data_IF_827510887155
#
_entry.id   IF_827510887155
#
_cell.length_a   1.000
_cell.length_b   1.000
_cell.length_c   1.000
_cell.angle_alpha   90.00
_cell.angle_beta   90.00
_cell.angle_gamma   90.00
#
_symmetry.space_group_name_H-M   'P 1'
#
loop_
_entity.id
_entity.type
_entity.pdbx_description
1 polymer ?
#
# COMPACT_ATOMS: atom_id res chain seq x y z
N UNK A 1 -37.78 26.16 -22.49
CA UNK A 1 -37.44 24.80 -22.82
C UNK A 1 -36.08 24.81 -22.24
N UNK A 2 -35.75 24.49 -20.84
CA UNK A 2 -34.52 24.99 -19.77
C UNK A 2 -33.77 23.32 -19.78
N UNK A 3 -32.86 23.01 -20.27
CA UNK A 3 -32.02 22.01 -20.20
C UNK A 3 -31.24 21.96 -19.05
N UNK A 4 -31.70 21.23 -17.56
CA UNK A 4 -31.08 21.20 -16.77
C UNK A 4 -29.55 20.65 -17.01
N UNK A 5 -28.42 21.28 -16.48
CA UNK A 5 -27.52 20.71 -16.89
C UNK A 5 -26.83 19.65 -15.51
N UNK A 6 -26.64 18.63 -15.59
CA UNK A 6 -25.97 17.29 -14.59
C UNK A 6 -24.75 17.90 -14.18
N UNK A 7 -24.50 18.23 -12.92
CA UNK A 7 -23.16 18.37 -12.50
C UNK A 7 -22.04 16.93 -12.82
N UNK A 8 -20.59 17.54 -13.39
CA UNK A 8 -19.79 16.67 -13.76
C UNK A 8 -19.33 16.28 -12.65
N UNK A 9 -19.44 15.22 -12.18
CA UNK A 9 -18.67 14.28 -10.53
C UNK A 9 -17.54 14.03 -11.36
N UNK A 10 -16.27 14.71 -10.02
CA UNK A 10 -14.82 13.86 -10.43
C UNK A 10 -14.56 13.27 -10.01
N UNK A 11 -13.30 12.20 -10.20
CA UNK A 11 -13.01 11.06 -10.31
C UNK A 11 -12.43 10.52 -8.91
N UNK A 12 -12.73 11.03 -8.33
CA UNK A 12 -12.10 11.58 -6.76
C UNK A 12 -13.44 10.69 -6.01
N UNK A 13 -14.53 11.12 -6.72
CA UNK A 13 -16.12 10.23 -5.89
C UNK A 13 -16.46 9.31 -5.83
N UNK A 14 -16.16 8.57 -7.53
CA UNK A 14 -16.47 7.52 -7.72
C UNK A 14 -15.68 6.41 -7.48
N UNK A 15 -14.21 6.79 -6.29
CA UNK A 15 -13.45 6.02 -6.03
C UNK A 15 -13.85 5.24 -4.12
N UNK A 16 -14.81 6.78 -3.62
CA UNK A 16 -14.97 6.35 -2.32
C UNK A 16 -16.28 5.76 -2.03
N UNK A 17 -17.76 5.73 -2.85
CA UNK A 17 -19.01 4.87 -2.79
C UNK A 17 -18.63 3.47 -3.27
N UNK A 18 -17.61 2.69 -3.31
CA UNK A 18 -17.82 1.14 -4.18
C UNK A 18 -18.70 0.28 -3.04
N UNK A 19 -19.92 -0.15 -3.57
CA UNK A 19 -20.79 -1.05 -2.82
C UNK A 19 -20.10 -2.53 -2.59
N UNK A 20 -19.94 -2.80 -1.60
CA UNK A 20 -19.15 -4.42 -1.26
C UNK A 20 -20.36 -5.56 -1.43
N UNK A 21 -21.34 -4.96 -2.54
CA UNK A 21 -22.25 -6.37 -2.62
C UNK A 21 -21.65 -5.92 -4.44
N UNK A 22 -21.61 -5.05 -4.87
CA UNK A 22 -20.96 -4.81 -6.07
C UNK A 22 -19.60 -5.19 -6.34
N UNK A 23 -18.50 -4.91 -5.16
CA UNK A 23 -16.87 -5.94 -5.23
C UNK A 23 -17.68 -6.88 -5.38
N UNK A 24 -18.17 -7.82 -4.85
CA UNK A 24 -18.56 -9.31 -4.85
C UNK A 24 -19.28 -9.70 -6.23
N UNK A 25 -20.09 -8.68 -6.84
CA UNK A 25 -20.85 -9.47 -7.96
C UNK A 25 -22.17 -9.90 -7.33
N UNK A 26 -22.57 -9.83 -6.13
CA UNK A 26 -23.79 -10.57 -5.71
C UNK A 26 -24.85 -9.19 -5.64
N UNK A 27 -25.68 -9.50 -5.35
CA UNK A 27 -27.07 -8.99 -4.62
C UNK A 27 -27.36 -8.42 -3.23
N UNK A 28 -27.99 -7.72 -2.69
CA UNK A 28 -28.01 -7.32 -1.23
C UNK A 28 -28.72 -8.16 -0.80
N UNK A 29 -29.48 -9.49 -1.69
CA UNK A 29 -30.40 -10.58 -1.01
C UNK A 29 -29.74 -12.11 -1.31
N UNK A 30 -28.32 -12.22 -1.85
CA UNK A 30 -27.50 -13.11 -1.49
C UNK A 30 -27.82 -14.13 -0.46
N UNK A 31 -27.90 -15.05 -0.82
CA UNK A 31 -27.33 -16.25 -0.01
C UNK A 31 -25.84 -16.08 0.93
N UNK A 32 -25.73 -17.15 2.09
CA UNK A 32 -24.13 -17.04 2.47
C UNK A 32 -23.03 -17.81 1.55
N UNK A 33 -24.19 -18.78 0.98
CA UNK A 33 -23.32 -19.61 0.00
C UNK A 33 -23.30 -19.05 -1.34
N UNK A 34 -23.89 -18.31 -1.95
CA UNK A 34 -23.80 -17.32 -3.02
C UNK A 34 -22.47 -16.46 -2.45
N UNK A 35 -22.59 -15.76 -1.83
CA UNK A 35 -21.82 -14.81 -1.23
C UNK A 35 -20.28 -15.36 -1.02
N UNK A 36 -20.07 -16.55 -0.45
CA UNK A 36 -18.69 -17.66 -0.72
C UNK A 36 -18.29 -18.05 -2.21
N UNK A 37 -19.24 -18.51 -2.92
CA UNK A 37 -19.16 -18.64 -4.68
C UNK A 37 -18.33 -17.54 -4.97
N UNK A 38 -19.16 -16.33 -5.22
CA UNK A 38 -18.57 -15.05 -5.80
C UNK A 38 -16.99 -14.84 -5.18
N UNK A 39 -17.35 -15.30 -3.53
CA UNK A 39 -15.62 -14.55 -3.47
C UNK A 39 -14.78 -15.74 -3.97
N UNK A 40 -14.66 -17.08 -3.61
CA UNK A 40 -13.68 -18.34 -4.55
C UNK A 40 -13.59 -17.96 -5.49
N UNK A 41 -14.40 -17.10 -6.66
CA UNK A 41 -14.46 -17.38 -8.46
C UNK A 41 -13.30 -16.11 -8.17
N UNK A 42 -13.68 -14.88 -7.24
CA UNK A 42 -12.74 -13.89 -7.57
C UNK A 42 -11.31 -13.90 -7.51
N UNK A 43 -11.45 -14.30 -5.95
CA UNK A 43 -10.04 -14.61 -5.43
C UNK A 43 -9.55 -15.69 -6.05
N UNK A 44 -9.94 -16.50 -6.64
CA UNK A 44 -9.21 -17.17 -7.96
C UNK A 44 -8.43 -17.00 -9.40
N UNK A 45 -9.33 -15.43 -9.68
CA UNK A 45 -9.60 -15.12 -10.28
C UNK A 45 -7.69 -13.51 -10.37
N UNK A 46 -7.77 -13.35 -9.55
CA UNK A 46 -7.19 -11.72 -8.80
C UNK A 46 -5.64 -12.37 -7.39
N UNK A 47 -5.95 -13.83 -7.44
CA UNK A 47 -5.15 -14.37 -6.63
C UNK A 47 -3.33 -13.99 -6.62
N UNK A 48 -2.38 -13.41 -5.78
CA UNK A 48 -1.02 -13.22 -6.52
C UNK A 48 -0.37 -14.21 -6.89
N UNK A 49 -0.16 -15.54 -6.83
CA UNK A 49 0.38 -16.52 -6.80
C UNK A 49 -0.08 -16.52 -8.80
N UNK A 50 -1.21 -16.69 -9.18
CA UNK A 50 -1.52 -16.18 -10.69
C UNK A 50 -1.26 -14.71 -11.24
N UNK A 51 -1.07 -13.44 -10.48
CA UNK A 51 -0.34 -12.68 -10.74
C UNK A 51 0.11 -12.23 -10.09
N UNK A 52 1.70 -12.05 -10.48
CA UNK A 52 3.12 -11.87 -9.40
C UNK A 52 3.37 -10.78 -10.43
N UNK A 53 3.20 -9.94 -9.17
CA UNK A 53 3.90 -8.60 -9.82
C UNK A 53 2.35 -7.60 -10.07
N UNK A 54 1.48 -8.53 -9.90
CA UNK A 54 0.51 -7.37 -10.47
C UNK A 54 -0.36 -6.19 -9.55
N UNK A 55 -0.04 -4.75 -9.41
CA UNK A 55 -0.28 -4.40 -8.46
C UNK A 55 -1.82 -4.21 -8.83
N UNK A 56 -2.70 -4.09 -9.84
CA UNK A 56 -4.01 -4.24 -9.73
C UNK A 56 -4.98 -5.76 -9.75
N UNK A 57 -4.51 -6.44 -9.29
CA UNK A 57 -4.50 -8.07 -8.80
C UNK A 57 -4.63 -7.87 -7.33
N UNK A 58 -3.61 -7.62 -6.82
CA UNK A 58 -3.47 -7.31 -5.91
C UNK A 58 -4.36 -6.14 -4.71
N UNK A 59 -4.42 -5.49 -5.11
CA UNK A 59 -5.62 -4.18 -5.09
C UNK A 59 -6.97 -5.22 -4.80
N UNK A 60 -7.75 -5.24 -5.93
CA UNK A 60 -8.47 -6.21 -6.62
C UNK A 60 -9.29 -7.51 -5.51
N UNK A 61 -7.47 -8.26 -5.48
CA UNK A 61 -7.85 -8.97 -4.59
C UNK A 61 -8.29 -8.98 -2.78
N UNK A 62 -7.56 -7.50 -2.34
CA UNK A 62 -7.84 -6.63 -1.16
C UNK A 62 -9.26 -6.38 -0.92
N UNK A 63 -9.77 -5.67 -1.92
CA UNK A 63 -11.08 -4.99 -2.00
C UNK A 63 -12.02 -6.02 -1.98
N UNK A 64 -11.97 -7.41 -2.96
CA UNK A 64 -12.57 -8.48 -2.39
C UNK A 64 -13.12 -9.35 -1.38
N UNK A 65 -11.57 -9.17 -0.56
CA UNK A 65 -11.65 -9.96 0.35
C UNK A 65 -12.33 -9.42 1.55
N UNK A 66 -11.94 -7.82 1.68
CA UNK A 66 -12.72 -6.87 2.65
C UNK A 66 -14.24 -6.62 2.74
N UNK A 67 -14.84 -6.97 1.72
CA UNK A 67 -16.19 -7.00 1.16
C UNK A 67 -16.43 -8.21 1.51
N UNK A 68 -16.10 -9.56 1.02
CA UNK A 68 -16.07 -11.08 1.69
C UNK A 68 -16.09 -11.19 3.17
N UNK A 69 -15.37 -10.33 4.13
CA UNK A 69 -15.50 -10.23 5.67
C UNK A 69 -16.30 -9.70 6.31
N UNK A 70 -17.11 -8.62 5.90
CA UNK A 70 -18.28 -7.93 5.61
C UNK A 70 -19.70 -8.58 5.60
N UNK A 71 -19.89 -8.82 4.11
CA UNK A 71 -21.19 -9.21 3.91
C UNK A 71 -21.14 -11.06 4.31
N UNK A 72 -20.13 -11.50 4.49
CA UNK A 72 -20.26 -13.34 4.88
C UNK A 72 -20.40 -13.46 6.75
N UNK A 73 -20.29 -12.22 6.94
CA UNK A 73 -21.04 -12.52 8.73
C UNK A 73 -22.26 -11.76 8.76
N UNK A 74 -23.41 -12.42 9.27
CA UNK A 74 -24.63 -11.97 9.30
C UNK A 74 -25.00 -10.86 10.35
N UNK A 75 -24.09 -10.63 11.34
CA UNK A 75 -23.87 -9.25 12.23
C UNK A 75 -23.38 -7.78 11.76
N UNK A 76 -22.29 -8.01 10.78
CA UNK A 76 -21.59 -7.23 10.08
C UNK A 76 -22.22 -6.64 8.91
N UNK A 77 -22.64 -7.58 8.05
CA UNK A 77 -23.58 -7.61 7.17
C UNK A 77 -24.68 -6.66 7.37
N UNK A 78 -25.71 -6.89 8.55
CA UNK A 78 -26.60 -6.29 9.34
C UNK A 78 -26.00 -4.61 9.40
N UNK A 79 -25.09 -4.40 9.95
CA UNK A 79 -24.51 -3.23 10.98
C UNK A 79 -23.93 -2.39 9.13
N UNK A 80 -23.36 -3.04 8.31
CA UNK A 80 -23.18 -1.99 6.99
C UNK A 80 -24.39 -2.12 6.03
N UNK A 81 -25.27 -3.00 5.87
CA UNK A 81 -26.79 -2.55 5.43
C UNK A 81 -27.54 -1.26 6.31
N UNK A 82 -27.20 -1.23 7.72
CA UNK A 82 -27.78 0.27 8.72
C UNK A 82 -27.14 1.43 8.08
N UNK A 83 -25.93 1.66 7.99
CA UNK A 83 -24.70 3.04 7.90
C UNK A 83 -24.22 2.63 6.92
N UNK A 84 -24.34 2.10 5.79
CA UNK A 84 -23.98 2.18 4.27
C UNK A 84 -22.69 2.15 4.09
N UNK A 85 -22.31 2.95 2.54
CA UNK A 85 -20.76 2.54 2.40
C UNK A 85 -19.78 3.83 2.63
N UNK A 86 -19.99 4.00 4.34
CA UNK A 86 -19.44 5.00 4.68
C UNK A 86 -18.58 4.70 5.74
N UNK A 87 -18.55 3.53 5.82
CA UNK A 87 -17.26 2.74 6.07
C UNK A 87 -16.32 3.06 5.49
N UNK A 88 -15.25 3.60 5.76
CA UNK A 88 -14.00 3.98 4.70
C UNK A 88 -13.40 2.52 4.75
N UNK A 89 -12.65 2.19 3.63
CA UNK A 89 -11.92 1.20 3.46
C UNK A 89 -10.85 2.09 4.79
N UNK A 90 -10.27 2.95 4.62
CA UNK A 90 -9.24 3.77 5.46
C UNK A 90 -9.88 3.47 7.06
N UNK A 91 -11.32 3.15 7.64
CA UNK A 91 -11.66 2.83 9.35
C UNK A 91 -11.67 1.62 8.98
N UNK A 92 -11.21 0.46 8.51
CA UNK A 92 -10.24 0.05 8.99
C UNK A 92 -9.05 -0.55 9.24
N UNK A 93 -8.30 0.80 9.34
CA UNK A 93 -6.70 1.18 9.88
C UNK A 93 -7.05 0.57 11.18
N UNK A 94 -7.42 0.51 12.34
CA UNK A 94 -7.59 0.35 13.66
C UNK A 94 -8.27 -1.06 14.16
N UNK A 95 -8.97 -1.95 13.71
CA UNK A 95 -8.83 -3.16 14.28
C UNK A 95 -9.04 -4.01 15.20
N UNK A 96 -9.22 -3.54 16.72
CA UNK A 96 -9.31 -4.52 17.57
C UNK A 96 -9.45 -5.90 17.22
N UNK A 97 -8.79 -7.22 16.96
CA UNK A 97 -8.98 -8.50 16.66
C UNK A 97 -9.53 -9.50 17.39
N UNK A 98 -9.40 -8.95 18.54
CA UNK A 98 -10.00 -10.09 19.41
C UNK A 98 -11.93 -9.75 19.95
N UNK A 99 -11.91 -8.73 18.94
CA UNK A 99 -13.52 -8.83 19.03
C UNK A 99 -14.11 -9.75 17.35
N UNK A 100 -12.57 -10.27 16.48
CA UNK A 100 -13.01 -10.76 15.28
C UNK A 100 -13.48 -12.22 15.00
N UNK A 101 -13.01 -12.87 16.07
CA UNK A 101 -13.46 -14.20 16.24
C UNK A 101 -12.75 -14.90 15.28
N UNK A 102 -12.83 -16.17 14.97
CA UNK A 102 -12.07 -17.38 13.94
C UNK A 102 -12.24 -16.59 12.48
N UNK A 103 -12.83 -16.19 11.76
CA UNK A 103 -13.17 -15.97 10.76
C UNK A 103 -12.17 -14.35 10.37
N UNK A 104 -11.94 -13.57 11.63
CA UNK A 104 -11.16 -12.77 11.29
C UNK A 104 -9.28 -12.94 11.75
N UNK A 105 -9.14 -14.20 11.56
CA UNK A 105 -7.79 -14.67 12.20
C UNK A 105 -7.56 -15.16 10.83
N UNK A 106 -8.32 -16.38 10.32
CA UNK A 106 -8.18 -16.71 8.66
C UNK A 106 -7.65 -15.60 7.74
N UNK A 107 -8.69 -14.35 8.05
CA UNK A 107 -8.42 -13.36 7.37
C UNK A 107 -7.47 -12.55 7.16
N UNK A 108 -6.88 -12.12 8.52
CA UNK A 108 -5.45 -11.66 8.94
C UNK A 108 -4.35 -12.62 8.82
N UNK A 109 -4.32 -13.91 8.54
CA UNK A 109 -3.22 -14.52 8.02
C UNK A 109 -3.26 -14.32 6.26
N UNK A 110 -4.21 -14.59 5.70
CA UNK A 110 -4.47 -14.51 4.15
C UNK A 110 -4.14 -12.90 3.78
N UNK A 111 -4.20 -12.12 4.39
CA UNK A 111 -3.32 -10.43 4.15
C UNK A 111 -1.95 -10.27 4.47
N UNK A 112 -2.01 -11.24 5.48
CA UNK A 112 -0.27 -11.20 5.74
C UNK A 112 0.26 -11.91 4.92
N UNK A 113 -0.11 -13.20 4.40
CA UNK A 113 0.71 -13.67 3.83
C UNK A 113 0.70 -13.25 2.15
N UNK A 114 0.32 -12.54 1.84
CA UNK A 114 -0.34 -11.09 0.78
C UNK A 114 0.68 -10.26 0.55
N UNK A 115 1.18 -9.57 1.80
CA UNK A 115 2.26 -8.97 2.00
C UNK A 115 1.33 -7.61 2.58
N UNK A 116 -0.04 -7.47 2.25
CA UNK A 116 -0.62 -6.64 3.05
C UNK A 116 -0.38 -6.21 4.31
N UNK A 117 0.06 -5.14 5.53
CA UNK A 117 -0.02 -4.76 6.42
C UNK A 117 -1.62 -4.82 6.96
N UNK A 118 -2.04 -5.54 8.08
CA UNK A 118 -3.02 -5.18 9.02
C UNK A 118 -2.42 -4.45 10.38
N UNK A 119 -2.39 -3.30 9.80
CA UNK A 119 -2.34 -2.77 11.16
C UNK A 119 -3.18 -2.94 12.75
N UNK A 120 -2.45 -4.20 13.44
CA UNK A 120 -3.27 -4.06 14.84
C UNK A 120 -3.24 -3.41 16.18
N UNK A 121 -3.91 -3.61 16.79
CA UNK A 121 -3.35 -2.94 18.05
C UNK A 121 -3.25 -3.62 19.89
N UNK A 122 -2.51 -2.60 20.35
CA UNK A 122 -2.22 -3.59 21.49
C UNK A 122 -3.58 -3.88 22.65
N UNK A 123 -3.33 -5.40 23.21
CA UNK A 123 -4.90 -5.68 23.74
C UNK A 123 -5.18 -4.76 25.28
N UNK A 124 -5.89 -3.86 25.44
CA UNK A 124 -6.44 -3.11 26.36
C UNK A 124 -5.72 -4.74 27.67
N UNK A 125 -6.20 -5.58 27.45
CA UNK A 125 -5.46 -6.88 29.04
C UNK A 125 -3.85 -6.29 28.76
N UNK A 126 -3.38 -6.74 27.29
CA UNK A 126 -2.05 -5.85 27.78
C UNK A 126 -1.26 -5.37 28.39
N UNK A 127 -2.18 -4.00 28.07
CA UNK A 127 -1.91 -2.70 28.45
C UNK A 127 -2.10 -2.78 30.14
N UNK A 128 -3.78 -3.15 30.29
CA UNK A 128 -3.52 -3.48 32.09
C UNK A 128 -2.39 -4.04 32.84
N UNK A 129 -2.05 -5.84 32.20
CA UNK A 129 -0.95 -6.36 32.77
C UNK A 129 0.48 -5.76 32.89
N UNK A 130 0.67 -4.59 31.65
CA UNK A 130 1.71 -3.92 31.74
C UNK A 130 1.69 -2.83 33.11
N UNK A 131 0.47 -2.20 33.43
CA UNK A 131 0.84 -1.14 34.49
C UNK A 131 1.06 -2.17 35.74
N UNK A 132 -0.04 -2.79 36.21
CA UNK A 132 0.31 -4.04 37.43
C UNK A 132 1.69 -4.12 37.58
N UNK A 133 2.43 -4.93 36.94
CA UNK A 133 3.92 -5.08 36.69
C UNK A 133 4.37 -3.77 36.91
N UNK A 134 3.97 -2.98 36.24
CA UNK A 134 5.43 -1.54 36.72
C UNK A 134 4.64 -1.03 37.77
N UNK A 135 3.52 -0.92 38.75
CA UNK A 135 3.47 -0.95 40.40
C UNK A 135 3.77 -1.84 40.98
N UNK A 136 4.29 -3.17 40.51
CA UNK A 136 5.06 -4.49 41.24
C UNK A 136 6.32 -4.00 41.22
N UNK A 137 6.93 -3.36 40.28
CA UNK A 137 8.34 -2.94 40.55
C UNK A 137 8.88 -4.44 39.92
N UNK A 138 7.95 -5.20 38.77
CA UNK A 138 8.62 -6.11 37.97
C UNK A 138 8.91 -7.29 38.31
N UNK A 139 8.44 -7.46 39.52
CA UNK A 139 8.39 -8.73 40.20
C UNK A 139 8.09 -9.90 39.24
N UNK A 140 8.92 -10.95 39.98
CA UNK A 140 9.17 -12.28 38.46
C UNK A 140 9.01 -11.72 36.96
N UNK A 141 9.15 -10.45 36.58
CA UNK A 141 9.78 -10.51 34.75
C UNK A 141 11.36 -10.85 35.19
N UNK A 142 11.04 -11.66 33.74
CA UNK A 142 12.93 -11.80 32.99
C UNK A 142 13.74 -10.69 32.97
N UNK A 143 14.80 -10.64 33.54
CA UNK A 143 15.35 -8.99 33.15
C UNK A 143 16.12 -9.89 31.86
N UNK A 144 16.48 -8.87 30.95
CA UNK A 144 17.37 -8.85 29.80
C UNK A 144 18.81 -8.69 30.04
N UNK A 145 19.60 -9.42 30.49
CA UNK A 145 21.10 -9.21 30.98
C UNK A 145 22.11 -8.71 29.40
N UNK A 146 22.49 -7.78 29.20
CA UNK A 146 23.36 -7.05 28.16
C UNK A 146 24.26 -8.27 27.27
N UNK A 147 23.98 -8.14 26.04
CA UNK A 147 24.62 -8.72 25.05
C UNK A 147 24.19 -10.16 25.18
N UNK A 148 23.10 -10.65 26.36
CA UNK A 148 23.03 -12.02 26.08
C UNK A 148 21.20 -12.25 25.46
N UNK A 149 20.75 -13.47 24.96
CA UNK A 149 20.00 -13.69 24.25
C UNK A 149 19.08 -14.20 24.52
N UNK A 150 17.82 -14.44 25.34
CA UNK A 150 16.45 -15.25 25.40
C UNK A 150 15.88 -15.60 24.27
N UNK A 151 15.86 -17.32 24.05
CA UNK A 151 14.76 -17.99 22.88
C UNK A 151 13.57 -17.68 23.72
N UNK A 152 12.43 -17.67 23.18
CA UNK A 152 11.45 -18.00 23.85
C UNK A 152 10.01 -17.41 22.58
N UNK A 153 8.75 -17.78 23.20
CA UNK A 153 7.64 -17.76 21.93
C UNK A 153 6.46 -16.94 22.77
N UNK A 154 5.55 -16.69 21.90
CA UNK A 154 4.53 -15.79 21.89
C UNK A 154 3.42 -16.59 21.21
N UNK A 155 2.22 -16.43 21.39
CA UNK A 155 0.88 -16.96 20.81
C UNK A 155 0.32 -15.77 20.15
N UNK A 156 0.09 -15.89 19.24
CA UNK A 156 -1.68 -15.03 18.90
C UNK A 156 -1.88 -13.61 19.31
N UNK A 157 -1.72 -12.51 19.67
CA UNK A 157 -2.39 -11.61 20.57
C UNK A 157 -2.07 -12.06 22.17
N UNK A 158 -1.09 -12.84 22.38
CA UNK A 158 -0.50 -12.93 23.18
C UNK A 158 0.95 -11.93 24.06
N UNK A 159 1.49 -11.92 25.10
CA UNK A 159 2.58 -11.00 25.20
C UNK A 159 3.41 -11.74 26.35
N UNK A 160 4.66 -11.55 26.18
CA UNK A 160 5.82 -11.59 26.84
C UNK A 160 6.42 -10.83 27.33
N UNK A 161 6.81 -10.44 28.61
CA UNK A 161 7.32 -9.21 29.28
C UNK A 161 8.62 -9.32 29.08
N UNK A 162 9.86 -8.56 29.48
CA UNK A 162 11.07 -8.28 29.98
C UNK A 162 11.01 -6.78 30.73
N UNK A 163 12.57 -7.40 31.48
CA UNK A 163 13.18 -6.09 31.86
C UNK A 163 14.28 -5.19 31.54
N UNK A 164 14.55 -4.69 30.63
CA UNK A 164 15.87 -4.10 30.63
C UNK A 164 16.11 -3.20 32.08
N UNK A 165 17.23 -3.09 32.80
CA UNK A 165 18.31 -2.49 33.43
C UNK A 165 18.64 -1.33 32.91
N UNK A 166 18.37 -0.01 32.52
CA UNK A 166 19.32 1.16 31.77
C UNK A 166 20.31 1.42 33.07
N UNK A 167 21.67 1.66 32.45
CA UNK A 167 22.64 2.22 33.48
C UNK A 167 23.09 3.55 32.66
N UNK A 168 23.79 4.59 33.53
CA UNK A 168 24.33 6.01 33.44
C UNK A 168 25.46 5.46 31.80
N UNK A 169 26.13 4.86 31.79
CA UNK A 169 26.82 4.27 30.96
C UNK A 169 26.46 4.14 29.32
N UNK A 170 25.02 3.25 29.74
CA UNK A 170 24.56 2.90 28.53
C UNK A 170 23.58 4.05 27.44
N UNK A 171 23.58 5.02 28.71
CA UNK A 171 22.63 5.77 27.98
C UNK A 171 23.48 6.77 27.61
N UNK A 172 24.96 6.93 27.61
CA UNK A 172 25.78 7.68 27.10
C UNK A 172 25.58 7.21 25.37
N UNK A 173 26.29 5.72 25.34
CA UNK A 173 26.31 5.58 24.52
C UNK A 173 25.22 5.43 23.33
N UNK A 174 24.20 4.63 24.10
CA UNK A 174 23.06 4.43 23.22
C UNK A 174 22.83 2.77 23.78
N UNK A 175 21.45 2.61 23.14
CA UNK A 175 21.28 0.93 23.45
C UNK A 175 20.57 0.59 22.45
N UNK A 176 20.55 -0.85 21.78
CA UNK A 176 19.26 -1.38 20.85
C UNK A 176 19.02 -2.73 21.51
N UNK A 177 17.48 -2.80 21.86
CA UNK A 177 17.08 -4.21 21.98
C UNK A 177 16.17 -4.10 20.83
N UNK A 178 16.52 -5.77 20.52
CA UNK A 178 16.72 -6.46 19.14
C UNK A 178 15.95 -7.54 18.97
N UNK A 179 14.66 -7.82 18.77
CA UNK A 179 13.98 -9.40 18.89
C UNK A 179 13.55 -9.62 17.27
N UNK A 180 14.20 -10.61 17.38
CA UNK A 180 14.39 -11.47 15.82
C UNK A 180 13.45 -12.74 15.77
N UNK A 181 13.19 -12.72 14.74
CA UNK A 181 12.00 -14.52 14.66
C UNK A 181 12.80 -14.92 13.33
N UNK A 182 13.70 -16.24 13.30
CA UNK A 182 14.17 -16.75 12.03
C UNK A 182 13.17 -17.62 11.07
N UNK A 183 11.51 -17.89 11.90
CA UNK A 183 10.73 -18.31 11.20
C UNK A 183 10.01 -17.35 10.46
N UNK A 184 10.38 -16.35 10.09
CA UNK A 184 9.24 -14.94 9.72
C UNK A 184 8.22 -14.66 10.41
N UNK A 185 8.25 -14.89 11.79
CA UNK A 185 6.97 -14.64 12.56
C UNK A 185 6.72 -13.04 12.25
N UNK A 186 4.86 -12.72 12.64
CA UNK A 186 4.78 -11.25 12.52
C UNK A 186 4.83 -10.47 14.21
N UNK A 187 5.75 -10.11 14.60
CA UNK A 187 5.38 -9.48 16.27
C UNK A 187 5.33 -8.06 16.21
N UNK A 188 5.46 -7.88 17.35
CA UNK A 188 5.73 -6.43 17.71
C UNK A 188 6.43 -6.34 18.80
N UNK A 189 7.31 -5.38 18.70
CA UNK A 189 8.49 -5.19 20.84
C UNK A 189 7.87 -3.44 20.77
N UNK A 190 7.31 -3.82 21.90
CA UNK A 190 6.94 -2.67 22.66
C UNK A 190 7.78 -2.46 24.23
N UNK A 191 7.71 -1.34 24.01
CA UNK A 191 8.08 -0.45 25.08
C UNK A 191 7.30 0.31 25.69
N UNK A 192 7.21 0.37 27.38
CA UNK A 192 6.41 1.33 28.19
C UNK A 192 7.02 2.26 29.10
N UNK A 193 6.22 3.01 29.50
CA UNK A 193 6.63 3.93 30.57
C UNK A 193 6.33 3.82 32.13
N UNK A 194 7.13 4.88 32.60
CA UNK A 194 6.85 4.57 34.26
C UNK A 194 5.65 4.29 35.33
N UNK A 195 4.57 4.54 33.94
CA UNK A 195 2.81 4.16 34.34
C UNK A 195 2.39 3.20 33.52
N UNK A 196 3.27 2.04 33.00
CA UNK A 196 2.99 1.11 32.55
C UNK A 196 2.21 1.84 30.90
N UNK A 197 2.14 2.67 30.78
CA UNK A 197 1.57 3.15 29.03
C UNK A 197 2.56 2.95 28.27
N UNK A 198 2.17 2.99 26.86
CA UNK A 198 3.29 2.73 25.41
C UNK A 198 3.95 3.74 25.34
N UNK A 199 5.69 3.48 25.48
CA UNK A 199 6.33 4.64 25.07
C UNK A 199 6.67 4.52 23.65
N UNK A 200 6.46 2.84 22.71
CA UNK A 200 7.25 2.97 21.62
C UNK A 200 6.35 1.57 21.43
N UNK A 201 6.46 1.73 19.64
CA UNK A 201 5.74 -0.04 19.52
C UNK A 201 6.75 0.32 18.05
N UNK A 202 7.71 -1.40 17.78
CA UNK A 202 8.09 -1.54 16.74
C UNK A 202 7.83 -2.51 16.16
N UNK A 203 6.59 -2.78 15.00
CA UNK A 203 6.14 -4.05 14.34
C UNK A 203 7.02 -4.33 13.40
N UNK A 204 7.33 -5.95 13.34
CA UNK A 204 8.41 -6.59 12.77
C UNK A 204 8.48 -6.49 11.11
N UNK A 205 9.52 -5.88 10.77
CA UNK A 205 9.81 -6.23 9.42
C UNK A 205 10.31 -7.23 9.02
N UNK A 206 10.26 -7.72 7.95
CA UNK A 206 10.66 -8.89 7.24
C UNK A 206 12.05 -8.30 6.42
N UNK A 207 12.42 -9.29 7.04
CA UNK A 207 13.81 -9.21 5.82
C UNK A 207 14.35 -10.87 5.16
N UNK A 208 15.09 -10.84 4.45
CA UNK A 208 15.25 -12.43 3.23
C UNK A 208 14.98 -13.39 3.89
N UNK A 209 15.59 -13.22 5.17
CA UNK A 209 15.57 -14.92 5.89
C UNK A 209 14.95 -14.88 7.33
N UNK A 210 14.56 -13.63 7.90
CA UNK A 210 14.35 -13.38 9.35
C UNK A 210 12.83 -12.12 9.35
N UNK A 211 12.61 -12.40 10.46
CA UNK A 211 12.21 -11.00 10.35
C UNK A 211 12.22 -9.94 11.76
N UNK A 212 12.32 -9.31 12.03
CA UNK A 212 13.23 -8.70 12.74
C UNK A 212 12.12 -6.98 13.52
N UNK A 213 12.02 -6.83 15.11
CA UNK A 213 11.76 -5.44 15.37
C UNK A 213 12.89 -4.66 16.28
N UNK A 214 13.46 -3.84 16.38
CA UNK A 214 14.56 -3.11 17.21
C UNK A 214 14.16 -1.87 17.42
N UNK A 215 14.32 -1.73 18.79
CA UNK A 215 14.66 0.30 19.42
C UNK A 215 15.75 0.58 19.68
N UNK A 216 16.14 1.51 18.83
CA UNK A 216 17.38 2.27 19.26
C UNK A 216 17.03 3.16 19.92
N UNK A 217 17.61 3.58 20.76
CA UNK A 217 17.71 4.39 21.90
C UNK A 217 18.89 5.50 22.31
N UNK A 218 19.50 6.17 21.10
CA UNK A 218 21.10 6.12 20.93
C UNK A 218 20.77 8.01 20.86
N UNK A 219 22.14 8.32 21.24
CA UNK A 219 22.30 9.94 21.36
C UNK A 219 22.68 10.83 20.18
N UNK A 220 22.80 9.89 19.07
CA UNK A 220 23.14 10.68 17.44
C UNK A 220 21.60 10.52 16.79
N UNK A 221 21.52 11.26 15.72
CA UNK A 221 20.18 11.74 15.11
C UNK A 221 20.19 10.41 14.13
N UNK A 222 18.90 9.48 14.01
CA UNK A 222 18.64 8.61 13.31
C UNK A 222 17.17 8.60 12.91
N UNK A 223 17.17 8.45 11.00
CA UNK A 223 16.14 8.64 10.69
C UNK A 223 15.54 7.19 10.77
N UNK A 224 14.09 7.73 10.56
CA UNK A 224 13.48 6.47 11.03
C UNK A 224 12.59 5.95 9.37
N UNK A 225 12.60 5.17 8.74
CA UNK A 225 12.06 4.64 7.66
C UNK A 225 11.24 3.64 7.85
N UNK A 226 9.71 3.82 8.15
CA UNK A 226 8.55 3.07 7.82
C UNK A 226 8.52 1.89 6.34
N UNK A 227 8.07 0.52 5.95
CA UNK A 227 8.26 0.30 5.25
C UNK A 227 7.51 1.11 4.46
N UNK A 228 8.27 1.18 2.79
CA UNK A 228 7.48 1.60 1.57
C UNK A 228 6.35 0.82 1.16
N UNK A 229 5.33 0.90 1.12
CA UNK A 229 3.77 0.47 0.56
C UNK A 229 3.48 1.12 -0.69
N UNK A 230 3.62 0.88 -1.65
CA UNK A 230 4.05 1.13 -3.54
C UNK A 230 2.29 1.08 -3.60
N UNK A 231 1.51 0.37 -3.10
CA UNK A 231 0.10 0.46 -3.11
C UNK A 231 -0.59 1.56 -2.64
N UNK A 232 -0.42 2.56 -1.69
CA UNK A 232 -0.77 3.18 -0.76
C UNK A 232 -0.38 4.49 -1.83
N UNK A 233 0.77 4.51 -2.63
CA UNK A 233 0.92 5.77 -3.21
C UNK A 233 0.17 5.11 -4.77
N UNK A 234 -0.05 4.42 -5.02
CA UNK A 234 -0.43 4.04 -6.20
C UNK A 234 -2.24 4.05 -6.46
N UNK A 235 -2.95 4.34 -5.52
CA UNK A 235 -3.61 4.73 -5.19
C UNK A 235 -4.40 5.60 -5.09
N UNK A 236 -3.78 7.15 -4.49
CA UNK A 236 -3.56 8.68 -4.24
C UNK A 236 -3.27 9.26 -5.46
N UNK A 237 -2.28 8.80 -6.18
CA UNK A 237 -1.49 8.94 -7.53
C UNK A 237 -0.99 8.25 -7.81
N UNK A 238 -1.93 7.81 -9.15
CA UNK A 238 -1.44 6.88 -10.50
C UNK A 238 0.16 7.33 -11.63
N UNK A 239 -0.33 9.03 -11.20
CA UNK A 239 0.33 9.91 -12.71
C UNK A 239 1.87 9.96 -11.90
N UNK A 240 2.31 10.14 -10.51
CA UNK A 240 3.62 10.06 -10.48
C UNK A 240 4.62 8.81 -9.89
N UNK A 241 5.42 8.39 -10.53
CA UNK A 241 6.60 7.27 -10.59
C UNK A 241 7.16 7.22 -8.77
N UNK A 242 6.52 5.89 -8.72
CA UNK A 242 6.74 5.25 -7.46
C UNK A 242 8.23 5.78 -7.01
N UNK A 243 8.55 5.53 -7.66
CA UNK A 243 10.47 6.27 -7.20
C UNK A 243 10.28 7.34 -6.34
N UNK A 244 9.18 8.57 -6.68
CA UNK A 244 8.99 9.78 -5.88
C UNK A 244 8.75 9.71 -4.33
N UNK A 245 8.61 8.97 -4.08
CA UNK A 245 7.28 8.29 -2.59
C UNK A 245 8.21 7.42 -1.96
N UNK A 246 9.55 6.64 -2.28
CA UNK A 246 10.25 5.72 -1.64
C UNK A 246 10.56 6.35 -0.53
N UNK A 247 11.00 8.06 -0.45
CA UNK A 247 11.56 8.63 0.54
C UNK A 247 10.13 9.17 1.57
N UNK A 248 9.36 8.99 1.33
CA UNK A 248 8.34 10.00 2.02
C UNK A 248 7.78 9.75 3.41
N UNK A 249 8.10 7.96 3.41
CA UNK A 249 8.28 7.35 4.83
C UNK A 249 9.46 7.65 5.83
N UNK A 250 10.37 8.36 5.17
CA UNK A 250 11.47 8.44 6.13
C UNK A 250 10.90 10.02 7.03
N UNK A 251 11.19 9.62 8.13
CA UNK A 251 11.16 11.11 9.11
C UNK A 251 12.36 11.07 9.70
N UNK A 252 12.37 12.10 10.61
CA UNK A 252 13.74 12.35 11.24
C UNK A 252 13.32 12.27 12.65
N UNK A 253 14.26 11.48 13.28
CA UNK A 253 13.72 11.24 14.60
C UNK A 253 15.31 11.56 15.41
N UNK A 254 15.29 12.69 16.15
CA UNK A 254 16.13 12.86 16.99
C UNK A 254 17.12 12.11 17.90
N UNK A 255 18.23 12.09 18.63
CA UNK A 255 18.93 11.33 19.07
C UNK A 255 18.14 11.31 20.44
N UNK A 256 17.42 9.70 21.15
CA UNK A 256 16.47 9.69 22.13
C UNK A 256 17.27 8.52 23.25
N UNK A 257 17.48 9.05 24.57
CA UNK A 257 17.97 7.73 25.08
C UNK A 257 16.52 7.53 26.41
N UNK A 258 16.95 6.27 26.43
CA UNK A 258 16.10 5.63 27.59
C UNK A 258 16.99 6.15 28.79
N UNK A 259 15.94 6.56 30.19
CA UNK A 259 16.42 7.31 30.98
C UNK A 259 17.24 5.95 32.12
N UNK A 260 18.30 6.44 32.58
CA UNK A 260 18.68 5.32 33.95
C UNK A 260 17.66 5.07 34.43
N UNK A 261 17.23 3.62 34.43
CA UNK A 261 16.43 2.88 35.04
C UNK A 261 15.91 1.51 34.79
N UNK A 262 15.16 0.52 35.25
CA UNK A 262 14.49 -0.33 35.26
C UNK A 262 13.30 -0.11 34.01
N UNK A 263 13.38 -0.46 32.88
CA UNK A 263 12.65 -0.40 31.89
C UNK A 263 11.39 -1.77 31.31
N UNK A 264 10.16 -1.86 31.13
CA UNK A 264 9.50 -2.66 31.07
C UNK A 264 9.82 -3.04 29.26
N UNK A 265 9.76 -3.97 28.69
CA UNK A 265 9.89 -4.21 27.28
C UNK A 265 8.91 -5.63 27.34
N UNK A 266 8.29 -5.58 25.98
CA UNK A 266 7.45 -7.03 25.75
C UNK A 266 7.59 -7.28 23.97
N UNK A 267 7.79 -8.48 24.04
CA UNK A 267 7.24 -8.81 22.39
C UNK A 267 5.95 -9.28 22.62
N UNK A 268 4.89 -8.91 21.70
CA UNK A 268 3.28 -9.00 21.77
C UNK A 268 3.54 -9.66 20.47
N UNK A 269 2.54 -10.93 20.50
CA UNK A 269 2.53 -12.04 18.86
C UNK A 269 1.52 -11.50 18.38
N UNK A 270 1.80 -10.87 17.14
CA UNK A 270 0.88 -9.95 16.00
C UNK A 270 1.08 -11.32 14.53
N UNK A 271 1.52 -12.27 15.13
CA UNK A 271 1.33 -13.28 14.17
C UNK A 271 -0.40 -14.20 14.18
N UNK A 272 -1.09 -13.97 12.87
CA UNK A 272 -2.45 -14.56 12.48
C UNK A 272 -2.50 -16.22 12.87
N UNK A 273 -1.20 -17.07 12.67
CA UNK A 273 -1.41 -18.44 12.13
C UNK A 273 -0.92 -19.54 13.21
N UNK A 274 0.70 -18.90 13.45
CA UNK A 274 1.26 -19.49 14.32
C UNK A 274 2.31 -19.09 16.04
N UNK A 275 2.16 -19.71 16.60
CA UNK A 275 2.99 -19.09 17.18
C UNK A 275 4.58 -18.21 16.92
N UNK A 276 4.99 -17.33 17.26
CA UNK A 276 6.13 -16.08 17.48
C UNK A 276 6.88 -16.80 17.70
N UNK A 277 7.93 -17.46 17.55
CA UNK A 277 9.70 -17.59 18.04
C UNK A 277 10.12 -17.01 17.58
N UNK A 278 11.20 -16.45 19.08
CA UNK A 278 12.01 -15.02 18.68
C UNK A 278 12.86 -15.18 19.52
N UNK A 279 14.01 -14.11 18.77
CA UNK A 279 15.05 -14.16 20.02
C UNK A 279 15.43 -12.73 20.49
N UNK A 280 15.48 -12.50 21.69
CA UNK A 280 15.54 -10.87 22.56
C UNK A 280 16.68 -11.16 22.75
N UNK A 281 17.43 -10.02 22.49
CA UNK A 281 18.62 -9.09 23.32
C UNK A 281 18.40 -7.83 23.66
N UNK A 282 19.20 -7.43 24.29
CA UNK A 282 19.82 -6.33 25.08
C UNK A 282 20.68 -5.81 24.72
N UNK A 283 21.32 -4.74 23.86
CA UNK A 283 22.63 -4.38 23.27
C UNK A 283 22.84 -3.05 23.86
N UNK A 284 23.49 -2.39 25.08
CA UNK A 284 24.34 -1.67 25.04
C UNK A 284 25.65 -1.49 23.80
N UNK A 285 25.62 -0.37 23.26
CA UNK A 285 26.60 0.15 22.20
C UNK A 285 27.54 0.67 23.00
N UNK A 286 28.52 -0.67 22.10
CA UNK A 286 30.26 0.48 22.45
C UNK A 286 30.30 1.39 22.33
N UNK A 287 31.63 2.13 22.65
CA UNK A 287 31.83 3.26 22.37
C UNK A 287 31.48 4.71 21.45
N UNK A 288 30.68 5.35 21.73
CA UNK A 288 29.99 6.67 20.97
C UNK A 288 30.94 6.77 19.50
N UNK A 289 32.59 6.77 19.49
CA UNK A 289 33.25 6.89 18.51
C UNK A 289 33.43 6.08 17.76
N UNK A 290 32.11 4.92 17.42
CA UNK A 290 33.08 3.68 16.69
C UNK A 290 32.83 4.52 15.04
N UNK A 291 33.67 3.76 14.05
CA UNK A 291 33.27 4.59 12.59
C UNK A 291 31.86 4.35 11.95
N UNK A 292 31.44 3.45 12.93
CA UNK A 292 29.62 3.03 12.23
C UNK A 292 29.16 4.26 12.98
N UNK A 293 29.13 4.62 13.77
CA UNK A 293 28.50 6.25 14.16
C UNK A 293 28.97 6.90 13.09
N UNK A 294 29.70 7.26 13.33
CA UNK A 294 30.42 8.20 12.28
C UNK A 294 29.70 7.85 10.46
N UNK A 295 30.05 6.74 10.37
CA UNK A 295 29.18 6.41 8.97
C UNK A 295 27.66 7.03 8.58
N UNK A 296 27.30 6.61 9.83
CA UNK A 296 25.68 6.95 9.85
C UNK A 296 25.79 7.91 10.10
N UNK A 297 25.72 9.00 10.85
CA UNK A 297 25.65 10.15 11.11
C UNK A 297 25.70 11.00 9.78
N UNK A 298 27.31 10.66 8.99
CA UNK A 298 27.46 11.36 7.70
C UNK A 298 26.46 11.02 6.44
N UNK A 299 26.08 9.88 6.71
CA UNK A 299 24.91 9.23 5.64
C UNK A 299 23.67 9.94 5.92
N UNK A 300 23.29 10.54 6.76
CA UNK A 300 21.76 10.44 7.10
C UNK A 300 20.90 11.59 6.53
N UNK A 301 21.83 12.78 6.55
CA UNK A 301 21.96 14.58 6.20
C UNK A 301 22.37 14.46 4.58
N UNK A 302 22.92 13.01 3.93
CA UNK A 302 22.90 12.76 2.41
C UNK A 302 21.38 12.43 1.98
N UNK A 303 21.09 11.00 2.85
CA UNK A 303 19.78 10.90 2.20
C UNK A 303 18.46 12.10 2.94
N UNK A 304 18.78 12.65 3.41
CA UNK A 304 17.38 14.17 3.83
C UNK A 304 17.29 15.25 3.12
N UNK A 305 18.86 15.18 2.71
CA UNK A 305 18.87 16.20 0.98
C UNK A 305 18.33 15.69 0.04
N UNK A 306 18.80 14.41 -0.32
CA UNK A 306 17.86 13.47 -1.51
C UNK A 306 16.52 13.68 -1.77
N UNK A 307 15.90 13.83 -0.54
CA UNK A 307 14.55 13.26 -0.47
C UNK A 307 14.31 14.59 -1.27
N UNK A 308 14.62 15.91 -0.56
CA UNK A 308 14.37 17.55 -0.30
C UNK A 308 14.50 17.72 -1.97
N UNK A 309 15.82 17.36 -2.67
CA UNK A 309 16.10 17.43 -4.45
C UNK A 309 14.96 16.70 -5.13
N UNK A 310 14.87 15.64 -4.62
CA UNK A 310 14.18 14.63 -5.43
C UNK A 310 11.94 15.39 -5.34
N UNK A 311 12.31 15.98 -4.17
CA UNK A 311 10.51 16.73 -4.46
C UNK A 311 10.32 17.73 -5.14
N UNK A 312 11.88 18.46 -5.35
CA UNK A 312 11.56 19.26 -6.05
C UNK A 312 11.61 19.13 -7.50
N UNK A 313 12.70 18.15 -8.05
CA UNK A 313 12.41 17.10 -9.00
C UNK A 313 10.99 16.57 -9.59
N UNK A 314 10.35 16.29 -9.07
CA UNK A 314 8.88 15.77 -9.08
C UNK A 314 7.98 16.76 -9.61
N UNK A 315 7.87 17.95 -8.92
CA UNK A 315 7.49 19.00 -9.47
C UNK A 315 7.55 19.37 -10.93
N UNK A 316 8.93 19.44 -10.83
CA UNK A 316 9.18 19.75 -12.31
C UNK A 316 9.07 18.87 -13.56
N UNK A 317 8.94 17.49 -12.58
CA UNK A 317 8.77 16.38 -13.80
C UNK A 317 7.35 16.02 -14.06
N UNK A 318 6.57 16.40 -13.04
CA UNK A 318 4.57 16.42 -13.35
C UNK A 318 4.40 17.47 -14.36
N UNK A 319 5.06 18.79 -14.07
CA UNK A 319 4.83 19.77 -14.77
C UNK A 319 5.19 19.53 -16.59
N UNK A 320 6.28 18.75 -16.51
CA UNK A 320 6.94 18.28 -18.25
C UNK A 320 5.57 17.52 -18.33
N UNK A 321 5.70 16.32 -17.85
CA UNK A 321 4.37 15.72 -18.17
C UNK A 321 3.65 15.91 -18.83
N UNK A 322 2.59 17.05 -18.05
CA UNK A 322 1.40 17.81 -18.29
C UNK A 322 1.32 18.88 -19.28
N UNK A 323 2.89 19.00 -19.73
CA UNK A 323 3.12 20.17 -20.87
C UNK A 323 3.31 19.19 -22.51
N UNK A 324 3.78 17.63 -22.05
CA UNK A 324 3.73 16.87 -22.92
C UNK A 324 2.40 16.30 -23.50
N UNK A 325 1.38 15.42 -22.53
CA UNK A 325 0.28 15.38 -22.58
C UNK A 325 -0.12 16.73 -23.38
N UNK A 326 -0.45 17.39 -23.14
CA UNK A 326 -1.31 18.59 -23.89
C UNK A 326 -0.36 18.64 -25.61
N UNK A 327 0.54 18.67 -25.73
CA UNK A 327 1.57 18.62 -27.12
C UNK A 327 1.00 17.60 -27.95
N UNK A 328 1.15 16.52 -27.08
CA UNK A 328 0.46 15.14 -27.71
C UNK A 328 -0.96 15.14 -28.02
N UNK A 329 -1.88 15.48 -27.42
CA UNK A 329 -3.15 15.53 -27.63
C UNK A 329 -3.58 16.93 -28.94
N UNK A 330 -2.15 17.90 -28.83
CA UNK A 330 -2.73 19.04 -30.01
C UNK A 330 -2.09 18.31 -31.24
N UNK A 331 -0.86 17.38 -31.32
CA UNK A 331 -0.86 17.18 -32.46
C UNK A 331 -2.01 15.74 -33.08
N UNK A 332 -1.97 15.46 -31.61
CA UNK A 332 -3.04 14.69 -32.88
C UNK A 332 -4.47 15.29 -33.36
N UNK A 333 -4.55 16.20 -32.96
CA UNK A 333 -5.74 17.44 -33.37
C UNK A 333 -5.12 17.75 -34.88
N UNK A 334 -4.16 18.23 -34.77
CA UNK A 334 -3.68 18.82 -36.47
C UNK A 334 -3.06 17.43 -37.01
N UNK A 335 -2.99 16.26 -37.19
CA UNK A 335 -3.29 15.32 -37.96
C UNK A 335 -4.08 15.43 -38.21
N UNK A 336 -5.39 15.36 -37.62
CA UNK A 336 -6.83 14.77 -38.00
C UNK A 336 -7.49 15.56 -39.11
N UNK A 337 -6.92 17.37 -38.91
CA UNK A 337 -6.65 18.44 -39.66
C UNK A 337 -6.39 18.13 -40.71
N UNK A 338 -5.10 18.27 -41.00
CA UNK A 338 -4.39 17.76 -41.93
C UNK A 338 -5.01 16.94 -43.13
N UNK A 339 -4.86 15.94 -42.48
CA UNK A 339 -5.94 14.67 -42.97
C UNK A 339 -7.05 15.02 -44.01
N UNK A 340 -8.18 15.73 -43.21
CA UNK A 340 -9.84 16.34 -43.45
C UNK A 340 -9.07 16.97 -44.46
N UNK A 341 -7.89 18.32 -44.40
CA UNK A 341 -7.80 18.95 -45.89
C UNK A 341 -7.36 18.72 -47.06
N UNK A 342 -6.53 17.87 -46.76
CA UNK A 342 -6.22 16.48 -47.99
C UNK A 342 -7.09 15.85 -48.49
N UNK A 343 -8.63 15.68 -47.88
CA UNK A 343 -8.78 14.84 -48.24
C UNK A 343 -10.00 15.81 -48.91
N UNK A 344 -10.41 16.90 -48.28
CA UNK A 344 -11.10 18.04 -49.44
C UNK A 344 -10.45 18.71 -50.51
N UNK A 345 -9.35 18.84 -50.36
CA UNK A 345 -8.33 19.00 -51.21
C UNK A 345 -8.25 17.96 -52.53
N UNK A 346 -7.93 16.98 -52.44
CA UNK A 346 -8.05 15.82 -53.44
C UNK A 346 -9.19 15.72 -53.70
N UNK A 347 -10.80 15.62 -52.69
CA UNK A 347 -12.01 15.87 -53.60
C UNK A 347 -12.56 16.75 -54.48
N UNK A 348 -11.91 17.89 -54.60
CA UNK A 348 -11.74 19.18 -55.67
C UNK A 348 -11.21 18.94 -56.18
N UNK A 349 -9.84 18.31 -56.33
CA UNK A 349 -9.23 17.88 -57.78
C UNK A 349 -9.71 17.08 -58.57
N UNK A 350 -10.32 16.39 -58.08
CA UNK A 350 -11.38 14.91 -58.68
C UNK A 350 -12.51 15.63 -59.90
N UNK A 351 -13.09 16.62 -59.23
CA UNK A 351 -14.40 17.52 -59.08
C UNK A 351 -13.32 18.16 -61.01
N UNK A 352 -12.86 19.05 -60.69
CA UNK A 352 -12.20 19.50 -61.65
C UNK A 352 -11.54 18.72 -62.97
N UNK A 353 -10.95 17.48 -62.44
CA UNK A 353 -10.70 16.91 -63.80
C UNK A 353 -12.53 16.15 -64.65
N UNK A 354 -12.96 15.47 -63.70
CA UNK A 354 -14.52 15.47 -64.12
C UNK A 354 -14.93 16.27 -64.68
N UNK A 355 -14.81 17.82 -64.24
CA UNK A 355 -15.55 18.73 -65.04
C UNK A 355 -14.77 19.29 -66.78
N UNK A 356 -13.68 18.95 -66.65
CA UNK A 356 -12.96 19.49 -67.75
C UNK A 356 -12.71 18.06 -68.70
N UNK A 357 -12.87 16.78 -68.21
CA UNK A 357 -13.30 15.44 -69.07
C UNK A 357 -14.59 15.84 -69.83
N UNK A 358 -15.81 16.02 -69.03
CA UNK A 358 -16.94 15.89 -69.70
C UNK A 358 -17.36 17.29 -70.60
N UNK A 359 -16.37 18.64 -70.75
CA UNK A 359 -16.46 19.05 -71.80
C UNK A 359 -15.57 18.79 -72.82
N UNK A 360 -14.99 17.45 -73.03
CA UNK A 360 -14.37 16.99 -74.39
C UNK A 360 -15.62 15.66 -74.45
N UNK A 361 -16.17 15.21 -73.47
CA UNK A 361 -16.96 13.79 -73.79
C UNK A 361 -17.45 13.85 -74.96
N UNK A 362 -17.64 13.20 -75.87
CA UNK A 362 -18.51 12.83 -77.62
C UNK A 362 -19.87 12.95 -77.00
N UNK A 363 -20.78 13.56 -78.02
CA UNK A 363 -22.15 13.32 -78.12
C UNK A 363 -22.61 11.56 -77.53
N UNK A 364 -23.63 12.03 -76.48
CA UNK A 364 -23.65 10.05 -76.52
C UNK A 364 -24.34 9.86 -77.72
N UNK A 365 -23.58 8.70 -78.53
CA UNK A 365 -24.16 7.79 -79.11
C UNK A 365 -25.06 6.64 -78.69
N UNK A 366 -26.41 7.22 -78.93
CA UNK A 366 -27.29 5.93 -78.62
C UNK A 366 -26.96 4.40 -79.28
N UNK A 367 -26.04 3.43 -78.50
CA UNK A 367 -26.42 2.12 -79.07
C UNK A 367 -26.58 1.80 -77.56
N UNK A 368 -27.09 0.14 -77.87
CA UNK A 368 -27.96 -0.54 -77.16
C UNK A 368 -26.88 -1.41 -76.31
N UNK A 369 -26.76 -1.97 -75.17
CA UNK A 369 -27.09 -3.30 -74.00
C UNK A 369 -26.14 -4.17 -75.09
N UNK A 370 -24.98 -4.18 -74.23
CA UNK A 370 -24.34 -6.03 -74.20
C UNK A 370 -23.22 -6.11 -72.92
N UNK A 371 -23.33 -7.10 -72.58
CA UNK A 371 -22.78 -6.96 -71.44
C UNK A 371 -21.42 -6.88 -70.94
N UNK A 372 -21.05 -7.52 -69.74
CA UNK A 372 -19.92 -8.19 -69.22
C UNK A 372 -18.67 -7.51 -69.27
N UNK A 373 -17.33 -7.36 -68.79
CA UNK A 373 -17.05 -8.10 -67.39
C UNK A 373 -15.42 -7.13 -66.69
N UNK A 374 -15.68 -7.09 -65.17
CA UNK A 374 -14.59 -7.32 -64.47
C UNK A 374 -13.43 -6.72 -64.95
N UNK A 375 -12.89 -5.86 -63.66
CA UNK A 375 -11.29 -4.99 -63.49
C UNK A 375 -11.18 -4.12 -62.42
N UNK A 376 -11.00 -3.98 -61.49
CA UNK A 376 -9.49 -4.30 -61.01
C UNK A 376 -8.72 -3.09 -60.27
N UNK A 377 -8.66 -2.41 -59.46
CA UNK A 377 -7.87 -1.62 -59.36
C UNK A 377 -8.46 -0.91 -57.43
N UNK A 378 -7.46 -1.09 -56.60
CA UNK A 378 -7.71 0.03 -55.28
C UNK A 378 -7.53 -0.68 -54.43
N UNK A 379 -6.47 -1.64 -54.10
CA UNK A 379 -5.86 -1.99 -52.17
C UNK A 379 -4.75 -0.85 -52.22
N UNK A 380 -4.90 -0.18 -51.89
CA UNK A 380 -3.26 0.71 -50.88
C UNK A 380 -3.98 1.09 -50.16
N UNK A 381 -4.13 1.01 -48.99
CA UNK A 381 -3.90 1.77 -48.01
C UNK A 381 -4.21 0.56 -46.42
N UNK A 382 -3.25 0.33 -45.65
CA UNK A 382 -3.40 -0.59 -44.42
C UNK A 382 -2.18 -0.01 -43.37
#
# INVERSE_FOLDING_TARGET
MAKLRMPETSSKDVMQQTDFYEILGVTRTASEAEVKNAYRKLALKYHPDRNPGDLEAQETFKRISIAYSVISDPNRRRQYDMNGPGTSLSDFDGLDISELGSVGRIFGAMFSKLGVPIPTTISPRTLQTARELTEQQFNNVPVLAPGHTINDSVKTQDVKFYVVDMKAEYQKNGVVIRCKSSSSSKFKLVIFDRDGSVRAIQESQKKKSHTVAEHFFVPFTKNNMTEFIPMKFYMEDRDTPLTFHVLDSLQVQGGHTLEERQHLVAVYGDNFLQEAKYKITFLPLAEFSSDTVTAITSIEPKIMKKKETMAEFQKEYMDLKKRWEAAKERLKKDEQEVSEMLKERDQVYDQLINEAEAAFAPPATEVANTGKQSGFFGKFFG
#
